data_IF_090886260397
#
_entry.id   IF_090886260397
#
_cell.length_a   1.000
_cell.length_b   1.000
_cell.length_c   1.000
_cell.angle_alpha   90.00
_cell.angle_beta   90.00
_cell.angle_gamma   90.00
#
_symmetry.space_group_name_H-M   'P 1'
#
loop_
_entity.id
_entity.type
_entity.pdbx_description
1 polymer ?
#
# COMPACT_ATOMS: atom_id res chain seq x y z
N UNK A 1 16.05 8.51 15.79
CA UNK A 1 15.79 7.63 14.53
C UNK A 1 14.75 6.73 15.16
N UNK A 2 13.02 6.78 14.76
CA UNK A 2 12.31 6.19 15.09
C UNK A 2 11.56 5.44 14.73
N UNK A 3 11.84 4.33 12.99
CA UNK A 3 11.12 4.34 11.98
C UNK A 3 11.39 3.36 11.22
N UNK A 4 12.91 3.71 11.10
CA UNK A 4 14.25 2.67 9.87
C UNK A 4 15.17 2.28 10.50
N UNK A 5 15.40 0.88 10.41
CA UNK A 5 16.33 0.36 10.81
C UNK A 5 16.96 0.16 10.08
N UNK A 6 18.90 1.06 9.83
CA UNK A 6 19.56 1.09 9.18
C UNK A 6 20.49 -0.21 8.39
N UNK A 7 19.99 -0.70 7.34
CA UNK A 7 20.40 -2.00 6.59
C UNK A 7 22.10 -2.00 6.53
N UNK A 8 22.79 -3.43 6.48
CA UNK A 8 23.98 -3.02 6.13
C UNK A 8 24.57 -2.97 4.88
N UNK A 9 23.83 -3.02 3.90
CA UNK A 9 23.87 -3.02 2.57
C UNK A 9 23.49 -1.22 1.99
N UNK A 10 24.35 -0.71 1.01
CA UNK A 10 23.82 0.74 0.50
C UNK A 10 22.07 0.70 0.05
N UNK A 11 21.64 1.67 0.22
CA UNK A 11 20.10 1.91 -0.53
C UNK A 11 19.82 1.32 -1.38
N UNK A 12 20.44 2.02 -2.68
CA UNK A 12 20.43 1.05 -3.93
C UNK A 12 20.73 0.03 -4.25
N UNK A 13 21.79 -0.99 -3.32
CA UNK A 13 21.58 -2.04 -3.86
C UNK A 13 20.57 -3.03 -3.04
N UNK A 14 20.37 -2.63 -1.67
CA UNK A 14 18.78 -3.31 -1.41
C UNK A 14 17.65 -2.81 -2.76
N UNK A 15 17.63 -1.97 -3.57
CA UNK A 15 16.76 -1.80 -4.60
C UNK A 15 16.88 -2.79 -5.66
N UNK A 16 18.24 -2.88 -5.93
CA UNK A 16 18.52 -3.65 -7.15
C UNK A 16 18.59 -4.93 -6.99
N UNK A 17 18.66 -5.27 -5.89
CA UNK A 17 18.01 -6.73 -5.12
C UNK A 17 16.76 -7.13 -5.33
N UNK A 18 16.35 -6.05 -5.05
CA UNK A 18 14.46 -5.88 -4.49
C UNK A 18 13.99 -6.68 -6.32
N UNK A 19 14.38 -5.27 -6.93
CA UNK A 19 14.42 -5.84 -8.57
C UNK A 19 15.03 -7.48 -9.14
N UNK A 20 15.80 -7.75 -8.58
CA UNK A 20 16.07 -9.68 -8.95
C UNK A 20 14.97 -10.54 -8.38
N UNK A 21 14.68 -9.92 -7.34
CA UNK A 21 13.73 -10.60 -5.95
C UNK A 21 12.32 -10.89 -7.33
N UNK A 22 11.99 -9.64 -7.25
CA UNK A 22 10.60 -9.44 -7.75
C UNK A 22 10.68 -10.11 -8.93
N UNK A 23 11.39 -10.11 -9.97
CA UNK A 23 11.63 -11.20 -11.80
C UNK A 23 11.40 -12.70 -11.19
N UNK A 24 12.81 -12.84 -10.05
CA UNK A 24 12.55 -14.06 -9.80
C UNK A 24 11.48 -14.81 -9.34
N UNK A 25 10.89 -14.06 -8.46
CA UNK A 25 9.68 -14.14 -7.67
C UNK A 25 8.22 -14.43 -8.43
N UNK A 26 8.01 -13.67 -9.32
CA UNK A 26 7.26 -13.36 -10.97
C UNK A 26 7.40 -14.35 -11.64
N UNK A 27 8.52 -15.25 -11.43
CA UNK A 27 9.19 -16.40 -12.01
C UNK A 27 8.08 -17.33 -11.71
N UNK A 28 8.71 -17.90 -10.29
CA UNK A 28 8.36 -18.57 -9.38
C UNK A 28 6.33 -18.90 -9.50
N UNK A 29 6.10 -17.56 -9.39
CA UNK A 29 4.50 -16.86 -9.23
C UNK A 29 3.83 -17.65 -10.77
N UNK A 30 4.37 -17.22 -11.63
CA UNK A 30 3.71 -18.13 -12.86
C UNK A 30 3.66 -19.12 -13.45
N UNK A 31 4.94 -20.06 -12.63
CA UNK A 31 5.23 -21.57 -13.17
C UNK A 31 4.08 -21.89 -12.19
N UNK A 32 3.61 -21.61 -10.80
CA UNK A 32 2.65 -22.02 -9.78
C UNK A 32 1.37 -21.60 -10.59
N UNK A 33 1.32 -20.81 -10.97
CA UNK A 33 0.37 -20.34 -11.80
C UNK A 33 -0.60 -21.13 -13.20
N UNK A 34 0.47 -21.57 -14.09
CA UNK A 34 0.26 -22.75 -14.53
C UNK A 34 0.05 -24.27 -13.89
N UNK A 35 0.39 -24.44 -13.30
CA UNK A 35 -0.08 -25.36 -12.81
C UNK A 35 -0.71 -25.79 -12.04
N UNK A 36 -1.45 -24.69 -11.30
CA UNK A 36 -2.90 -24.64 -10.80
C UNK A 36 -3.84 -24.51 -11.73
N UNK A 37 -4.00 -23.43 -12.70
CA UNK A 37 -4.66 -23.08 -14.06
C UNK A 37 -4.59 -24.85 -15.01
N UNK A 38 -3.70 -25.39 -14.97
CA UNK A 38 -4.21 -26.73 -15.76
C UNK A 38 -4.73 -27.54 -14.94
N UNK A 39 -4.53 -27.99 -13.76
CA UNK A 39 -4.99 -28.81 -12.84
C UNK A 39 -6.42 -28.56 -12.30
N UNK A 40 -6.59 -27.36 -12.29
CA UNK A 40 -8.35 -26.76 -12.04
C UNK A 40 -9.34 -26.20 -13.75
N UNK A 41 -8.54 -26.03 -14.08
CA UNK A 41 -9.38 -25.39 -15.87
C UNK A 41 -8.82 -26.30 -16.73
N UNK A 42 -7.36 -26.60 -16.94
CA UNK A 42 -7.01 -27.15 -18.01
C UNK A 42 -6.33 -26.20 -18.83
N UNK A 43 -6.02 -25.31 -18.51
CA UNK A 43 -5.40 -24.15 -19.25
C UNK A 43 -3.79 -24.26 -18.53
N UNK A 44 -3.18 -24.79 -19.69
CA UNK A 44 -1.54 -24.81 -19.93
C UNK A 44 -0.87 -23.65 -19.80
N UNK A 45 0.48 -23.63 -19.71
CA UNK A 45 1.00 -22.69 -19.73
C UNK A 45 1.59 -21.85 -20.77
N UNK A 46 1.41 -22.61 -22.35
CA UNK A 46 1.04 -21.78 -23.52
C UNK A 46 -0.41 -21.19 -23.62
N UNK A 47 -0.77 -21.71 -22.90
CA UNK A 47 -2.42 -20.77 -23.36
C UNK A 47 -2.56 -19.64 -22.56
N UNK A 48 -1.66 -19.61 -20.99
CA UNK A 48 -1.97 -18.45 -20.41
C UNK A 48 -1.85 -17.02 -20.61
N UNK A 49 -1.24 -16.93 -21.26
CA UNK A 49 -0.32 -15.61 -22.00
C UNK A 49 -1.75 -15.31 -22.98
N UNK A 50 -2.18 -15.78 -23.67
CA UNK A 50 -3.80 -15.56 -24.54
C UNK A 50 -4.82 -15.10 -23.66
N UNK A 51 -5.01 -16.23 -22.47
CA UNK A 51 -6.12 -15.89 -21.78
C UNK A 51 -5.84 -14.60 -21.02
N UNK A 52 -4.50 -13.95 -20.50
CA UNK A 52 -4.76 -13.28 -19.51
C UNK A 52 -4.84 -11.56 -20.56
N UNK A 53 -4.61 -12.10 -21.86
CA UNK A 53 -4.71 -11.04 -22.80
C UNK A 53 -6.05 -10.62 -23.11
N UNK A 54 -6.83 -12.06 -23.34
CA UNK A 54 -8.63 -11.89 -23.83
C UNK A 54 -9.31 -12.73 -23.25
N UNK A 55 -9.67 -12.56 -22.06
CA UNK A 55 -9.85 -13.57 -20.80
C UNK A 55 -11.56 -13.88 -20.96
N UNK A 56 -12.50 -13.05 -21.91
CA UNK A 56 -13.72 -13.31 -22.28
C UNK A 56 -13.59 -14.10 -23.06
N UNK A 57 -12.92 -14.64 -24.06
CA UNK A 57 -12.61 -15.27 -25.28
C UNK A 57 -12.49 -16.80 -24.70
N UNK A 58 -12.52 -16.91 -23.23
CA UNK A 58 -12.08 -18.57 -22.47
C UNK A 58 -12.88 -18.74 -21.79
N UNK A 59 -13.27 -19.88 -21.47
CA UNK A 59 -14.16 -20.61 -20.76
C UNK A 59 -14.49 -20.26 -19.00
N UNK A 60 -13.59 -20.70 -18.88
CA UNK A 60 -12.40 -20.33 -17.52
C UNK A 60 -11.69 -19.08 -17.15
N UNK A 61 -11.75 -18.55 -18.13
CA UNK A 61 -10.84 -16.99 -18.25
C UNK A 61 -11.25 -16.46 -17.24
N UNK A 62 -12.20 -15.78 -16.79
CA UNK A 62 -12.14 -15.00 -14.84
C UNK A 62 -11.41 -15.38 -14.26
N UNK A 63 -11.73 -16.87 -14.00
CA UNK A 63 -10.78 -17.27 -12.83
C UNK A 63 -9.43 -17.81 -12.93
N UNK A 64 -9.27 -17.90 -14.15
CA UNK A 64 -7.53 -18.17 -14.23
C UNK A 64 -7.02 -16.71 -14.25
N UNK A 65 -7.64 -15.50 -15.20
CA UNK A 65 -7.20 -13.85 -14.33
C UNK A 65 -7.62 -13.55 -13.29
N UNK A 66 -8.87 -14.31 -12.29
CA UNK A 66 -8.28 -13.87 -11.02
C UNK A 66 -7.32 -14.35 -9.81
N UNK A 67 -7.23 -15.94 -10.12
CA UNK A 67 -5.52 -16.64 -10.16
C UNK A 67 -4.57 -16.23 -10.48
N UNK A 68 -4.32 -15.19 -11.44
CA UNK A 68 -3.18 -14.81 -12.05
C UNK A 68 -2.75 -13.83 -11.24
N UNK A 69 -3.72 -12.56 -10.93
CA UNK A 69 -3.69 -11.50 -10.86
C UNK A 69 -3.30 -11.76 -8.96
N UNK A 70 -4.10 -12.41 -8.15
CA UNK A 70 -3.63 -12.88 -7.00
C UNK A 70 -2.72 -13.28 -6.51
N UNK A 71 -2.03 -14.21 -7.38
CA UNK A 71 -0.59 -14.99 -7.05
C UNK A 71 0.55 -14.12 -7.48
N UNK A 72 0.39 -13.17 -8.83
CA UNK A 72 1.40 -12.72 -9.43
C UNK A 72 1.85 -11.41 -8.25
N UNK A 73 0.59 -11.03 -7.63
CA UNK A 73 0.61 -9.69 -6.83
C UNK A 73 1.26 -10.06 -5.09
N UNK A 74 0.68 -11.41 -4.85
CA UNK A 74 0.94 -11.51 -3.63
C UNK A 74 2.16 -12.10 -3.71
N UNK A 75 2.89 -13.24 -4.66
CA UNK A 75 4.22 -14.05 -4.63
C UNK A 75 5.06 -13.28 -5.50
N UNK A 76 4.88 -12.01 -6.41
CA UNK A 76 5.68 -11.13 -6.43
C UNK A 76 6.21 -10.05 -6.14
N UNK A 77 5.01 -8.94 -5.88
CA UNK A 77 5.65 -8.13 -5.06
C UNK A 77 5.41 -8.15 -3.52
N UNK A 78 4.75 -8.97 -2.83
CA UNK A 78 4.66 -9.47 -1.72
C UNK A 78 5.79 -10.35 -1.11
N UNK A 79 5.76 -11.72 -1.80
CA UNK A 79 6.92 -12.38 -2.11
C UNK A 79 8.46 -12.12 -1.85
N UNK A 80 8.61 -11.23 -2.72
CA UNK A 80 10.07 -10.31 -2.94
C UNK A 80 10.13 -9.45 -1.65
N UNK A 81 9.06 -8.59 -1.71
CA UNK A 81 9.61 -7.51 -0.32
C UNK A 81 9.76 -8.38 0.95
N UNK A 82 9.30 -9.60 1.53
CA UNK A 82 9.42 -10.93 2.21
C UNK A 82 10.76 -10.95 2.03
N UNK A 83 10.93 -11.75 1.13
CA UNK A 83 12.48 -11.94 0.54
C UNK A 83 13.50 -11.53 0.99
N UNK A 84 13.52 -9.85 0.30
CA UNK A 84 14.40 -9.10 0.91
C UNK A 84 14.39 -8.84 2.21
N UNK A 85 13.86 -8.57 3.06
CA UNK A 85 13.61 -8.35 4.33
C UNK A 85 14.13 -9.51 4.95
N UNK A 86 13.57 -10.69 4.61
CA UNK A 86 14.90 -12.09 5.53
C UNK A 86 16.01 -11.81 5.01
N UNK A 87 16.43 -11.95 3.63
CA UNK A 87 18.15 -12.10 3.26
C UNK A 87 19.00 -10.91 3.73
N UNK A 88 18.23 -10.06 4.15
CA UNK A 88 18.96 -9.03 4.82
C UNK A 88 19.04 -8.94 6.79
N UNK A 89 18.54 -10.30 7.00
CA UNK A 89 18.62 -10.73 8.35
C UNK A 89 17.83 -9.79 9.51
N UNK A 90 16.78 -9.36 8.85
CA UNK A 90 15.71 -8.46 9.71
C UNK A 90 14.34 -9.72 9.82
N UNK A 91 13.68 -9.49 11.17
CA UNK A 91 12.15 -10.26 11.35
C UNK A 91 11.37 -9.26 10.51
N UNK A 92 10.56 -9.89 10.27
CA UNK A 92 9.30 -9.02 9.26
C UNK A 92 8.57 -7.98 10.51
N UNK A 93 8.59 -8.75 11.81
CA UNK A 93 7.55 -7.65 12.41
C UNK A 93 8.71 -6.42 12.90
N UNK A 94 10.07 -6.34 12.88
CA UNK A 94 10.96 -5.26 13.52
C UNK A 94 10.98 -4.60 11.79
N UNK A 95 10.52 -5.08 10.58
CA UNK A 95 11.15 -4.09 9.53
C UNK A 95 9.79 -3.94 9.23
N UNK A 96 8.43 -4.14 9.12
CA UNK A 96 7.40 -3.34 8.65
C UNK A 96 6.40 -2.51 9.70
N UNK A 97 6.43 -3.27 10.99
CA UNK A 97 5.36 -2.99 12.05
C UNK A 97 6.67 -2.60 13.22
N UNK A 98 7.40 -1.18 13.30
CA UNK A 98 8.25 -0.76 14.30
C UNK A 98 7.60 -0.40 15.47
N UNK A 99 6.52 0.45 15.41
CA UNK A 99 5.54 0.41 16.37
C UNK A 99 4.45 -0.34 16.24
N UNK A 100 4.73 -1.40 16.79
CA UNK A 100 3.76 -2.37 17.56
C UNK A 100 2.31 -2.65 17.52
N UNK A 101 2.22 -1.96 19.13
CA UNK A 101 1.21 -1.57 19.16
C UNK A 101 1.00 -0.39 18.82
N UNK A 102 -0.63 0.49 18.00
CA UNK A 102 -0.58 1.31 17.68
C UNK A 102 -3.02 0.75 18.37
N UNK A 103 -3.31 2.04 18.31
CA UNK A 103 -4.83 2.53 18.92
C UNK A 103 -5.09 1.86 17.52
N UNK A 104 -6.45 0.81 17.55
CA UNK A 104 -7.07 0.14 16.63
C UNK A 104 -7.73 1.33 15.77
N UNK A 105 -8.44 2.64 16.56
CA UNK A 105 -8.52 3.59 15.78
C UNK A 105 -8.36 4.30 14.61
N UNK A 106 -6.95 4.01 14.81
CA UNK A 106 -6.10 4.34 13.50
C UNK A 106 -5.97 4.04 12.09
N UNK A 107 -6.70 2.81 12.52
CA UNK A 107 -6.77 1.51 11.27
C UNK A 107 -8.19 2.27 10.87
N UNK A 108 -8.80 2.31 11.27
CA UNK A 108 -10.59 3.09 10.86
C UNK A 108 -10.67 4.73 10.36
N UNK A 109 -9.83 5.32 10.94
CA UNK A 109 -9.86 7.18 10.60
C UNK A 109 -8.66 6.89 9.34
N UNK A 110 -7.87 6.04 9.25
CA UNK A 110 -6.95 5.99 7.96
C UNK A 110 -7.88 5.31 7.01
N UNK A 111 -8.51 4.22 6.98
CA UNK A 111 -9.99 3.92 6.13
C UNK A 111 -10.69 5.08 6.00
N UNK A 112 -11.15 6.05 6.82
CA UNK A 112 -12.69 6.76 6.75
C UNK A 112 -11.80 7.92 5.91
N UNK A 113 -10.35 8.58 5.89
CA UNK A 113 -10.00 9.26 5.34
C UNK A 113 -9.76 9.10 4.41
N UNK A 114 -9.09 8.21 3.44
CA UNK A 114 -9.44 7.83 2.07
C UNK A 114 -10.97 7.56 1.48
N UNK A 115 -12.04 7.32 2.08
CA UNK A 115 -13.32 7.41 1.52
C UNK A 115 -13.65 8.48 1.56
N UNK A 116 -13.86 9.57 2.71
CA UNK A 116 -13.94 10.78 2.91
C UNK A 116 -12.99 11.34 1.51
N UNK A 117 -12.11 11.29 1.10
CA UNK A 117 -11.21 11.98 0.06
C UNK A 117 -11.62 11.94 -1.58
N UNK A 118 -12.49 11.14 -1.71
CA UNK A 118 -13.07 10.69 -2.72
C UNK A 118 -13.31 11.55 -3.75
N UNK A 119 -14.65 12.57 -3.32
CA UNK A 119 -15.19 13.69 -3.80
C UNK A 119 -13.86 14.59 -4.05
N UNK A 120 -13.19 14.86 -3.31
CA UNK A 120 -11.92 15.83 -3.22
C UNK A 120 -11.07 15.58 -4.55
N UNK A 121 -10.87 13.95 -4.54
CA UNK A 121 -9.80 13.33 -5.76
C UNK A 121 -10.89 13.42 -7.19
N UNK A 122 -12.53 13.45 -7.34
CA UNK A 122 -13.06 13.71 -8.16
C UNK A 122 -12.49 14.75 -9.09
N UNK A 123 -11.71 16.00 -8.57
CA UNK A 123 -11.12 17.12 -9.68
C UNK A 123 -9.72 17.00 -10.04
N UNK A 124 -9.07 16.00 -9.21
CA UNK A 124 -7.50 15.37 -9.90
C UNK A 124 -7.97 14.91 -10.86
N UNK A 125 -9.03 13.55 -11.00
CA UNK A 125 -9.02 12.46 -11.61
C UNK A 125 -9.90 13.56 -12.75
N UNK A 126 -10.40 14.23 -12.91
CA UNK A 126 -11.56 15.34 -13.85
C UNK A 126 -10.49 15.99 -14.77
N UNK A 127 -9.21 16.38 -14.12
CA UNK A 127 -8.17 17.58 -14.83
C UNK A 127 -7.34 16.41 -15.44
N UNK A 128 -7.16 15.22 -14.62
CA UNK A 128 -5.85 14.53 -15.41
C UNK A 128 -6.58 13.80 -16.67
N UNK A 129 -7.90 13.30 -16.77
CA UNK A 129 -8.82 12.82 -17.46
C UNK A 129 -8.45 13.70 -19.24
N UNK A 130 -8.90 15.12 -18.91
CA UNK A 130 -8.55 16.06 -19.44
C UNK A 130 -7.15 16.79 -20.21
N UNK A 131 -6.21 15.91 -19.49
CA UNK A 131 -4.66 16.87 -19.87
C UNK A 131 -4.13 15.67 -21.41
N UNK A 132 -3.67 16.75 -21.83
CA UNK A 132 -3.11 16.63 -23.57
C UNK A 132 -1.43 16.96 -23.33
N UNK A 133 -0.84 16.06 -23.64
CA UNK A 133 0.71 16.14 -24.20
C UNK A 133 0.78 17.32 -24.87
N UNK A 134 2.21 17.55 -25.15
CA UNK A 134 2.67 18.95 -26.68
C UNK A 134 2.86 17.61 -27.89
N UNK A 135 2.45 18.27 -28.57
CA UNK A 135 2.31 17.71 -30.23
C UNK A 135 3.94 16.55 -30.55
N UNK A 136 5.01 17.41 -30.01
CA UNK A 136 6.21 15.78 -30.11
C UNK A 136 5.90 14.60 -29.73
N UNK A 137 4.61 14.54 -28.50
CA UNK A 137 4.34 13.37 -27.66
C UNK A 137 3.11 12.92 -28.17
N UNK A 138 2.25 13.57 -29.20
CA UNK A 138 1.05 13.16 -29.25
C UNK A 138 0.79 11.49 -29.88
N UNK A 139 2.24 10.99 -30.14
CA UNK A 139 1.96 9.68 -30.98
C UNK A 139 1.77 8.52 -29.67
N UNK A 140 2.74 9.25 -28.54
CA UNK A 140 3.19 8.21 -27.84
C UNK A 140 1.55 8.60 -26.16
N UNK A 141 0.96 9.53 -26.79
CA UNK A 141 -0.16 9.60 -26.01
C UNK A 141 -1.30 8.79 -26.59
N UNK A 142 -1.75 8.78 -28.02
CA UNK A 142 -2.45 7.81 -28.45
C UNK A 142 -2.35 6.45 -28.05
N UNK A 143 -0.85 5.97 -27.84
CA UNK A 143 -0.43 4.51 -27.78
C UNK A 143 -1.00 4.34 -26.39
N UNK A 144 -0.63 5.52 -25.12
CA UNK A 144 -1.15 5.36 -23.89
C UNK A 144 -2.56 5.08 -23.50
N UNK A 145 -3.29 6.36 -24.61
CA UNK A 145 -4.53 5.73 -24.54
C UNK A 145 -5.26 4.93 -24.86
N UNK A 146 -4.69 4.02 -25.96
CA UNK A 146 -5.44 2.99 -26.22
C UNK A 146 -4.87 1.87 -25.49
N UNK A 147 -3.77 1.78 -24.64
CA UNK A 147 -3.67 0.24 -24.08
C UNK A 147 -4.54 0.94 -22.58
N UNK A 148 -4.42 2.22 -22.22
CA UNK A 148 -5.58 2.36 -21.15
C UNK A 148 -6.92 2.17 -21.59
N UNK A 149 -7.38 1.77 -22.39
CA UNK A 149 -8.65 1.59 -23.40
C UNK A 149 -8.96 0.15 -22.81
N UNK A 150 -8.19 -0.42 -23.68
CA UNK A 150 -7.51 -2.15 -23.27
C UNK A 150 -7.93 -2.44 -22.13
N UNK A 151 -6.92 -1.61 -21.36
CA UNK A 151 -6.63 -2.68 -19.77
C UNK A 151 -7.91 -2.05 -18.84
N UNK A 152 -9.08 -1.22 -19.73
CA UNK A 152 -9.90 -0.79 -18.72
C UNK A 152 -11.37 -1.94 -19.13
N UNK A 153 -11.27 -2.46 -20.43
CA UNK A 153 -12.19 -3.50 -21.35
C UNK A 153 -11.61 -4.87 -19.80
N UNK A 154 -10.68 -5.03 -19.58
CA UNK A 154 -9.80 -6.09 -19.37
C UNK A 154 -11.31 -5.82 -17.73
N UNK A 155 -10.55 -4.87 -16.63
CA UNK A 155 -11.01 -4.29 -15.29
C UNK A 155 -13.03 -4.38 -15.17
N UNK A 156 -13.32 -3.86 -16.66
CA UNK A 156 -14.88 -3.93 -16.21
C UNK A 156 -15.25 -5.98 -16.42
N UNK A 157 -14.58 -6.47 -17.27
CA UNK A 157 -14.98 -7.87 -17.40
C UNK A 157 -14.41 -8.57 -15.83
N UNK A 158 -13.39 -8.10 -15.36
CA UNK A 158 -12.95 -9.20 -14.25
C UNK A 158 -13.85 -8.32 -13.06
N UNK A 159 -14.44 -7.05 -12.83
CA UNK A 159 -15.29 -6.96 -11.87
C UNK A 159 -16.60 -6.62 -12.25
N UNK A 160 -16.99 -7.31 -13.32
CA UNK A 160 -18.66 -7.73 -13.35
C UNK A 160 -19.12 -8.94 -12.53
N UNK A 161 -19.71 -8.92 -11.67
CA UNK A 161 -20.52 -9.84 -10.38
C UNK A 161 -21.77 -10.29 -10.71
N UNK A 162 -21.13 -11.59 -11.79
CA UNK A 162 -22.27 -12.53 -11.99
C UNK A 162 -23.03 -13.37 -10.89
N UNK A 163 -22.55 -12.99 -9.44
CA UNK A 163 -22.55 -14.12 -8.53
C UNK A 163 -22.26 -13.09 -7.05
N UNK A 164 -22.47 -13.52 -5.68
CA UNK A 164 -22.00 -13.05 -4.67
C UNK A 164 -20.75 -13.64 -4.56
N UNK A 165 -20.21 -15.04 -4.74
CA UNK A 165 -18.96 -15.91 -5.01
C UNK A 165 -18.20 -14.51 -5.68
N UNK A 166 -18.26 -14.43 -7.10
CA UNK A 166 -17.30 -13.34 -8.01
C UNK A 166 -17.14 -12.29 -7.09
N UNK A 167 -18.00 -11.61 -6.74
CA UNK A 167 -17.76 -10.08 -5.48
C UNK A 167 -17.18 -10.56 -4.14
N UNK A 168 -16.78 -11.73 -3.51
CA UNK A 168 -15.88 -11.89 -2.90
C UNK A 168 -14.93 -12.39 -3.21
N UNK A 169 -14.66 -13.03 -4.06
CA UNK A 169 -13.25 -13.15 -4.64
C UNK A 169 -12.67 -12.02 -5.31
N UNK A 170 -13.72 -10.58 -5.90
CA UNK A 170 -12.78 -9.55 -6.17
C UNK A 170 -12.35 -8.80 -5.35
N UNK A 171 -13.02 -9.02 -3.85
CA UNK A 171 -12.96 -8.12 -2.75
C UNK A 171 -11.46 -9.02 -2.16
N UNK A 172 -11.16 -9.52 -2.16
CA UNK A 172 -9.75 -11.07 -2.00
C UNK A 172 -8.71 -9.87 -2.85
N UNK A 173 -8.81 -10.35 -4.15
CA UNK A 173 -7.84 -10.18 -5.01
C UNK A 173 -7.66 -9.09 -5.55
N UNK A 174 -8.87 -8.07 -5.43
CA UNK A 174 -8.77 -6.61 -6.35
C UNK A 174 -8.30 -5.84 -4.88
N UNK A 175 -8.95 -6.26 -3.56
CA UNK A 175 -8.76 -4.81 -2.27
C UNK A 175 -7.80 -5.42 -1.26
N UNK A 176 -7.94 -6.78 -0.78
CA UNK A 176 -7.36 -7.55 0.30
C UNK A 176 -5.67 -7.30 -0.28
N UNK A 177 -5.63 -8.12 -1.15
CA UNK A 177 -4.03 -9.07 -1.97
C UNK A 177 -3.39 -7.51 -2.26
N UNK A 178 -3.55 -6.75 -3.01
CA UNK A 178 -2.86 -5.48 -3.40
C UNK A 178 -2.58 -4.72 -2.03
N UNK A 179 -3.58 -4.47 -1.13
CA UNK A 179 -3.25 -3.41 -0.09
C UNK A 179 -1.78 -4.23 1.08
N UNK A 180 -2.11 -5.62 1.39
CA UNK A 180 -0.89 -6.00 1.40
C UNK A 180 0.23 -6.08 1.10
N UNK A 181 0.35 -6.56 -0.15
CA UNK A 181 1.74 -6.57 -1.27
C UNK A 181 2.10 -5.98 -1.46
N UNK A 182 1.26 -4.94 -2.12
CA UNK A 182 1.71 -3.51 -2.49
C UNK A 182 2.29 -2.73 -1.33
N UNK A 183 1.92 -2.88 -0.02
CA UNK A 183 2.16 -1.58 0.92
C UNK A 183 3.58 -2.22 1.53
N UNK A 184 3.29 -3.48 1.51
CA UNK A 184 5.29 -4.16 2.02
C UNK A 184 6.17 -3.96 1.02
N UNK A 185 5.94 -4.21 -0.37
CA UNK A 185 7.05 -3.49 -1.59
C UNK A 185 6.99 -2.23 -1.53
N UNK A 186 6.10 -1.55 -1.16
CA UNK A 186 6.64 0.19 -1.97
C UNK A 186 6.86 0.47 -0.12
N UNK A 187 5.84 0.65 0.31
CA UNK A 187 6.10 1.34 1.87
C UNK A 187 7.57 0.92 2.69
N UNK A 188 7.13 -0.57 2.78
CA UNK A 188 7.97 -1.51 3.39
C UNK A 188 9.49 -0.96 3.14
N UNK A 189 9.46 -1.52 2.09
CA UNK A 189 10.86 -1.48 1.14
C UNK A 189 10.89 -0.53 0.59
N UNK A 190 10.64 -0.19 -0.57
CA UNK A 190 11.03 1.21 -1.53
C UNK A 190 10.76 2.31 -0.62
N UNK A 191 10.10 2.83 -0.29
CA UNK A 191 9.52 4.35 0.62
C UNK A 191 11.08 4.19 1.47
N UNK A 192 11.21 3.21 2.26
CA UNK A 192 12.17 3.20 3.25
C UNK A 192 13.55 3.01 2.51
N UNK A 193 14.04 2.54 1.53
CA UNK A 193 15.44 2.63 0.94
C UNK A 193 15.59 4.02 0.48
N UNK A 194 14.48 4.54 -0.42
CA UNK A 194 14.55 5.91 -1.30
C UNK A 194 14.63 6.93 0.05
N UNK A 195 14.00 6.97 1.15
CA UNK A 195 14.23 7.84 2.22
C UNK A 195 15.85 8.13 2.75
N UNK A 196 16.15 6.55 3.20
CA UNK A 196 17.62 6.05 3.39
C UNK A 196 18.93 6.70 2.37
N UNK A 197 18.15 6.57 1.06
CA UNK A 197 19.21 7.22 -0.02
C UNK A 197 19.25 8.75 -0.20
N UNK A 198 18.01 9.00 -0.17
CA UNK A 198 18.31 10.98 -0.23
C UNK A 198 18.11 11.24 1.27
N UNK A 199 18.21 10.91 2.07
CA UNK A 199 18.08 11.33 3.67
C UNK A 199 17.23 12.76 3.69
N UNK A 200 16.00 11.97 2.89
CA UNK A 200 14.67 13.14 3.19
C UNK A 200 13.71 12.18 3.03
N UNK A 201 12.59 12.79 4.03
CA UNK A 201 11.52 11.85 4.15
C UNK A 201 10.71 12.32 3.10
N UNK A 202 10.81 13.48 2.91
CA UNK A 202 9.73 13.84 1.72
C UNK A 202 9.85 13.54 0.53
N UNK A 203 11.22 13.25 0.48
CA UNK A 203 11.71 12.92 -1.56
C UNK A 203 11.15 11.73 -1.46
N UNK A 204 12.00 10.98 -0.55
CA UNK A 204 11.94 9.55 -0.19
C UNK A 204 10.56 9.04 -0.51
N UNK A 205 9.62 9.91 0.00
CA UNK A 205 8.01 9.87 -0.22
C UNK A 205 7.65 9.83 -1.11
N UNK A 206 8.18 10.84 -1.86
CA UNK A 206 7.52 11.83 -3.37
C UNK A 206 7.59 10.37 -4.59
N UNK A 207 9.15 10.50 -4.45
CA UNK A 207 9.94 8.97 -5.43
C UNK A 207 9.06 7.71 -5.51
N UNK A 208 9.07 7.34 -3.94
CA UNK A 208 7.84 6.24 -3.75
C UNK A 208 6.58 6.21 -4.52
N UNK A 209 5.98 6.98 -3.95
CA UNK A 209 4.59 7.58 -4.88
C UNK A 209 4.66 7.51 -6.10
N UNK A 210 5.78 8.14 -6.79
CA UNK A 210 5.75 8.38 -8.16
C UNK A 210 6.51 7.11 -9.09
N UNK A 211 6.94 6.46 -8.08
CA UNK A 211 7.10 5.17 -8.48
C UNK A 211 5.58 4.29 -8.45
N UNK A 212 5.16 3.97 -7.32
CA UNK A 212 3.29 3.12 -7.28
C UNK A 212 2.89 3.99 -8.23
N UNK A 213 2.72 4.88 -8.69
CA UNK A 213 1.80 5.33 -9.82
C UNK A 213 2.46 4.96 -11.12
N UNK A 214 3.57 5.10 -11.15
CA UNK A 214 4.12 4.75 -12.85
C UNK A 214 3.78 3.54 -13.26
N UNK A 215 4.31 2.11 -12.16
CA UNK A 215 4.19 1.19 -12.31
C UNK A 215 2.85 0.14 -13.23
N UNK A 216 1.88 1.48 -12.74
CA UNK A 216 0.51 0.48 -13.37
C UNK A 216 -0.19 0.98 -15.04
N UNK A 217 0.89 1.99 -15.36
CA UNK A 217 0.97 2.26 -16.92
C UNK A 217 -0.06 2.31 -17.30
N UNK A 218 -0.86 3.52 -16.46
CA UNK A 218 -2.40 4.58 -17.05
C UNK A 218 -2.24 5.31 -16.79
N UNK A 219 -1.75 6.14 -18.02
CA UNK A 219 -1.36 7.94 -17.98
C UNK A 219 -2.76 8.75 -17.62
N UNK A 220 -4.16 8.50 -17.43
CA UNK A 220 -4.70 9.13 -17.05
C UNK A 220 -5.78 8.74 -15.34
N UNK A 221 -4.65 7.46 -14.62
CA UNK A 221 -4.42 7.35 -13.37
C UNK A 221 -3.77 8.01 -13.12
N UNK A 222 -2.70 8.41 -13.54
CA UNK A 222 -1.25 8.92 -12.91
C UNK A 222 -1.06 9.73 -11.53
N UNK A 223 -2.20 11.08 -11.60
CA UNK A 223 -2.04 12.12 -10.32
C UNK A 223 -2.73 11.63 -9.54
N UNK A 224 -3.54 10.93 -9.77
CA UNK A 224 -4.74 10.19 -8.76
C UNK A 224 -4.25 9.72 -7.73
N UNK A 225 -3.18 8.46 -8.53
CA UNK A 225 -2.83 7.66 -7.58
C UNK A 225 -1.42 7.83 -7.25
N UNK A 226 -0.75 8.81 -7.90
CA UNK A 226 0.79 9.57 -7.07
C UNK A 226 -0.04 10.36 -5.87
N UNK A 227 -1.39 11.11 -5.75
CA UNK A 227 -1.77 11.39 -4.24
C UNK A 227 -1.86 10.88 -3.62
N UNK A 228 -2.82 9.09 -4.09
CA UNK A 228 -2.90 8.13 -3.12
C UNK A 228 -1.61 8.06 -2.26
N UNK A 229 -0.41 7.62 -3.09
CA UNK A 229 0.62 6.66 -3.00
C UNK A 229 1.02 7.48 -1.82
N UNK A 230 1.17 9.19 -2.07
CA UNK A 230 1.31 10.22 -1.41
C UNK A 230 0.98 10.14 0.44
N UNK A 231 -0.31 9.84 0.58
CA UNK A 231 -1.37 9.92 1.70
C UNK A 231 -0.47 8.66 1.95
N UNK A 232 -0.49 7.64 1.58
CA UNK A 232 -0.56 6.15 1.99
C UNK A 232 1.03 6.42 2.77
N UNK A 233 2.19 6.72 2.14
CA UNK A 233 3.57 7.08 2.37
C UNK A 233 3.66 7.77 4.06
N UNK A 234 2.89 8.86 3.86
CA UNK A 234 2.95 9.74 4.88
C UNK A 234 2.00 9.17 6.05
N UNK A 235 1.11 8.38 6.14
CA UNK A 235 0.45 7.60 7.08
C UNK A 235 1.48 6.65 7.66
N UNK A 236 2.11 5.87 6.43
CA UNK A 236 3.28 4.69 7.52
C UNK A 236 4.24 5.59 8.20
N UNK A 237 4.47 6.60 7.54
CA UNK A 237 5.58 7.75 8.01
C UNK A 237 5.43 7.99 9.12
N UNK A 238 4.19 8.05 9.99
CA UNK A 238 3.85 9.05 11.10
C UNK A 238 3.46 7.91 12.08
N UNK A 239 2.37 6.42 11.27
CA UNK A 239 2.20 5.79 12.48
C UNK A 239 3.10 4.50 12.72
N UNK A 240 4.60 4.42 11.74
CA UNK A 240 5.47 3.39 11.95
C UNK A 240 5.00 2.19 12.25
N UNK A 241 4.01 1.98 11.02
CA UNK A 241 2.88 0.35 11.41
C UNK A 241 2.34 0.69 10.00
N UNK A 242 2.71 -1.01 9.24
CA UNK A 242 2.13 -1.33 8.13
C UNK A 242 0.61 -0.92 8.06
N UNK A 243 0.48 -1.82 9.05
CA UNK A 243 -1.12 -1.93 9.06
C UNK A 243 -1.90 -0.69 8.83
N UNK A 244 -1.35 0.65 9.41
CA UNK A 244 -2.60 1.87 8.65
C UNK A 244 -2.58 2.05 7.11
N UNK A 245 -1.30 2.39 6.61
CA UNK A 245 -1.36 2.19 5.16
C UNK A 245 -2.42 1.28 4.56
N UNK A 246 -1.75 -0.32 5.19
CA UNK A 246 -3.18 -0.78 4.56
C UNK A 246 -4.35 -0.91 4.48
N UNK A 247 -4.98 -0.33 6.09
CA UNK A 247 -6.04 -0.35 5.89
C UNK A 247 -6.78 0.64 5.07
N UNK A 248 -5.76 1.78 4.89
CA UNK A 248 -6.35 2.76 4.00
C UNK A 248 -6.51 2.45 2.68
N UNK A 249 -5.27 1.83 2.34
CA UNK A 249 -5.56 0.65 0.74
C UNK A 249 -6.18 0.27 -0.12
N UNK A 250 -6.87 -0.56 1.71
CA UNK A 250 -7.97 -1.94 1.14
C UNK A 250 -9.24 -0.88 1.25
N UNK A 251 -9.21 0.21 1.84
CA UNK A 251 -10.86 0.46 1.93
C UNK A 251 -11.23 1.41 0.57
N UNK A 252 -9.53 2.02 -0.09
CA UNK A 252 -10.00 2.74 -1.33
C UNK A 252 -10.71 1.61 -2.19
N UNK A 253 -10.15 0.45 -2.21
CA UNK A 253 -9.98 -0.50 -3.40
C UNK A 253 -11.65 -1.17 -2.89
N UNK A 254 -11.60 -1.46 -1.75
CA UNK A 254 -12.62 -2.34 -1.20
C UNK A 254 -14.00 -1.44 -1.64
N UNK A 255 -13.79 -0.05 -1.00
CA UNK A 255 -15.24 0.89 -1.46
C UNK A 255 -15.29 0.91 -2.54
N UNK A 256 -14.45 1.09 -3.91
CA UNK A 256 -14.22 1.05 -5.48
C UNK A 256 -15.48 0.07 -5.91
N UNK A 257 -14.88 -1.29 -5.18
CA UNK A 257 -15.76 -2.95 -5.31
C UNK A 257 -17.16 -2.37 -5.03
N UNK A 258 -17.35 -2.24 -4.11
CA UNK A 258 -19.00 -2.01 -3.10
C UNK A 258 -19.76 -1.15 -3.73
N UNK A 259 -19.35 -0.03 -4.30
CA UNK A 259 -19.76 1.08 -5.48
C UNK A 259 -20.36 0.11 -6.48
N UNK A 260 -18.95 -0.37 -7.49
CA UNK A 260 -19.42 -1.50 -8.60
C UNK A 260 -20.66 -1.94 -8.09
N UNK A 261 -20.60 -3.07 -6.83
CA UNK A 261 -21.57 -4.37 -7.04
C UNK A 261 -22.83 -3.84 -6.39
N UNK A 262 -23.13 -2.49 -6.07
CA UNK A 262 -24.12 -1.71 -5.71
C UNK A 262 -24.70 -1.36 -6.86
N UNK A 263 -24.11 -0.53 -7.64
CA UNK A 263 -24.64 -0.52 -9.29
C UNK A 263 -25.38 -1.54 -9.85
N UNK A 264 -24.65 -2.58 -10.02
CA UNK A 264 -24.85 -3.62 -10.73
C UNK A 264 -25.97 -4.62 -10.17
N UNK A 265 -26.33 -4.13 -9.05
CA UNK A 265 -27.59 -4.83 -8.23
C UNK A 265 -29.10 -3.96 -8.17
N UNK A 266 -28.61 -2.61 -9.01
CA UNK A 266 -29.43 -1.12 -8.80
C UNK A 266 -30.28 -1.03 -7.45
N UNK A 267 -28.92 -1.15 -7.03
CA UNK A 267 -29.00 -0.52 -5.08
C UNK A 267 -29.05 0.72 -4.80
N UNK A 268 -28.20 1.41 -6.24
CA UNK A 268 -27.87 3.15 -6.45
C UNK A 268 -28.50 3.56 -6.77
N UNK A 269 -29.16 4.97 -6.75
CA UNK A 269 -29.66 5.76 -7.85
C UNK A 269 -29.29 5.72 -9.31
N UNK A 270 -30.39 6.04 -10.02
CA UNK A 270 -30.29 5.68 -11.37
C UNK A 270 -29.29 6.23 -12.33
N UNK A 271 -28.52 7.58 -11.76
CA UNK A 271 -27.61 7.99 -12.72
C UNK A 271 -26.18 8.13 -12.07
N UNK A 272 -25.65 7.37 -10.81
CA UNK A 272 -24.35 7.34 -10.78
C UNK A 272 -23.55 6.78 -10.93
N UNK A 273 -22.50 6.74 -11.74
CA UNK A 273 -21.61 6.37 -12.50
C UNK A 273 -20.44 6.05 -11.44
N UNK A 274 -20.02 5.13 -10.92
CA UNK A 274 -18.82 4.99 -10.02
C UNK A 274 -17.14 4.77 -10.90
N UNK A 275 -17.12 4.71 -12.18
CA UNK A 275 -16.34 5.16 -13.18
C UNK A 275 -16.46 5.84 -13.97
N UNK A 276 -17.02 7.59 -13.71
CA UNK A 276 -17.05 8.66 -14.28
C UNK A 276 -15.91 8.88 -13.82
N UNK A 277 -15.28 9.90 -14.85
CA UNK A 277 -14.24 10.93 -14.93
C UNK A 277 -14.78 12.24 -14.73
N UNK A 278 -15.83 12.66 -14.35
CA UNK A 278 -16.28 13.95 -13.95
C UNK A 278 -16.14 14.46 -12.59
N UNK A 279 -15.98 15.33 -12.77
CA UNK A 279 -15.77 16.13 -11.45
C UNK A 279 -17.29 16.24 -10.49
N UNK A 280 -16.77 15.65 -9.32
CA UNK A 280 -18.78 15.92 -8.38
C UNK A 280 -18.79 17.29 -8.23
N UNK A 281 -20.06 17.37 -8.03
CA UNK A 281 -20.28 18.69 -7.45
C UNK A 281 -19.26 19.56 -6.63
N UNK A 282 -19.21 21.15 -6.87
CA UNK A 282 -18.35 21.49 -6.23
C UNK A 282 -18.42 21.80 -4.61
N UNK A 283 -19.83 21.75 -3.50
CA UNK A 283 -20.36 21.62 -2.85
C UNK A 283 -19.99 20.32 -2.22
N UNK A 284 -19.76 19.15 -3.01
CA UNK A 284 -19.20 17.84 -2.31
C UNK A 284 -17.78 17.57 -2.17
N UNK A 285 -17.25 18.48 -3.22
CA UNK A 285 -15.73 18.35 -3.38
C UNK A 285 -15.37 19.15 -1.97
N UNK A 286 -15.84 20.69 -1.67
CA UNK A 286 -15.19 20.92 -0.45
C UNK A 286 -15.20 20.84 0.85
N UNK A 287 -16.68 20.31 0.89
CA UNK A 287 -16.95 19.28 2.39
C UNK A 287 -16.02 18.10 2.29
N UNK A 288 -15.57 17.33 1.24
CA UNK A 288 -14.72 16.02 1.05
C UNK A 288 -13.26 16.99 1.69
N UNK A 289 -13.16 18.04 0.61
CA UNK A 289 -11.21 18.56 1.16
C UNK A 289 -11.33 18.95 2.35
N UNK A 290 -12.86 19.69 3.04
CA UNK A 290 -12.44 20.36 4.57
C UNK A 290 -12.20 18.68 5.47
N UNK A 291 -13.14 17.97 5.47
CA UNK A 291 -13.23 16.56 5.95
C UNK A 291 -11.89 15.78 6.11
N UNK A 292 -11.14 15.51 4.79
CA UNK A 292 -10.14 15.20 4.72
C UNK A 292 -8.72 15.55 5.21
N UNK A 293 -8.88 17.10 5.27
CA UNK A 293 -7.58 17.34 5.82
C UNK A 293 -7.71 17.95 7.16
N UNK A 294 -9.08 17.73 7.50
CA UNK A 294 -9.07 17.56 9.32
C UNK A 294 -8.63 16.51 9.97
N UNK A 295 -9.39 15.39 9.03
CA UNK A 295 -8.63 13.86 9.07
C UNK A 295 -7.10 13.49 9.70
N UNK A 296 -6.90 14.28 8.40
CA UNK A 296 -5.22 13.67 7.87
C UNK A 296 -4.42 14.76 9.04
N UNK A 297 -4.84 16.36 9.48
CA UNK A 297 -4.11 16.65 10.76
C UNK A 297 -4.44 15.92 11.87
N UNK A 298 -5.28 15.85 11.91
CA UNK A 298 -5.96 15.02 13.51
C UNK A 298 -5.16 13.93 13.12
N UNK A 299 -5.03 12.87 12.46
CA UNK A 299 -3.75 12.08 12.06
C UNK A 299 -2.60 11.80 12.44
N UNK A 300 -2.02 13.13 11.59
CA UNK A 300 -0.64 13.82 12.04
C UNK A 300 -0.48 13.95 13.22
N UNK A 301 -1.10 14.85 14.17
CA UNK A 301 -1.37 15.16 15.40
C UNK A 301 -0.84 13.51 16.30
N UNK A 302 -1.61 12.96 16.39
CA UNK A 302 -2.22 11.83 17.22
C UNK A 302 -1.06 10.72 16.72
N UNK A 303 -0.67 10.73 15.64
CA UNK A 303 0.39 9.55 15.42
C UNK A 303 2.09 9.85 15.87
N UNK A 304 2.41 11.48 15.44
CA UNK A 304 3.37 11.93 15.90
C UNK A 304 3.33 12.42 17.53
N UNK A 305 2.62 12.10 18.40
CA UNK A 305 2.67 12.01 19.87
C UNK A 305 3.89 10.83 20.20
N UNK A 306 4.71 10.99 21.30
CA UNK A 306 5.43 10.27 21.90
C UNK A 306 4.41 9.49 22.09
N UNK A 307 4.46 7.98 21.97
CA UNK A 307 4.08 6.65 22.71
C UNK A 307 4.67 6.68 24.16
N UNK A 308 3.67 7.19 25.04
CA UNK A 308 4.21 6.62 26.66
C UNK A 308 4.07 5.21 26.44
N UNK A 309 5.11 4.68 25.87
CA UNK A 309 5.69 3.60 26.67
C UNK A 309 5.35 3.08 27.56
N UNK A 310 4.26 2.19 28.31
CA UNK A 310 4.22 1.81 29.26
C UNK A 310 5.68 1.66 30.02
N UNK A 311 5.65 1.91 31.28
CA UNK A 311 7.26 1.53 32.26
C UNK A 311 7.53 0.21 31.47
N UNK A 312 9.13 -0.15 31.14
CA UNK A 312 9.48 -1.21 30.93
C UNK A 312 9.34 -2.11 31.60
N UNK A 313 8.68 -3.41 31.00
CA UNK A 313 8.59 -4.46 31.38
C UNK A 313 9.55 -5.04 31.95
N UNK A 314 11.01 -4.92 31.49
CA UNK A 314 12.29 -4.94 32.25
C UNK A 314 12.98 -4.03 32.46
N UNK A 315 13.54 -4.21 33.28
CA UNK A 315 14.49 -3.26 33.53
C UNK A 315 16.14 -3.85 33.89
N UNK A 316 16.86 -3.84 32.41
CA UNK A 316 18.14 -3.72 33.02
C UNK A 316 19.53 -3.16 33.55
N UNK A 317 19.69 -3.57 34.78
CA UNK A 317 20.42 -2.48 35.64
C UNK A 317 22.19 -3.33 34.91
N UNK A 318 23.08 -2.50 34.11
CA UNK A 318 24.24 -3.05 34.31
C UNK A 318 25.35 -2.78 35.66
N UNK A 319 25.42 -3.56 35.63
CA UNK A 319 26.71 -3.37 37.38
C UNK A 319 28.01 -3.98 37.20
N UNK A 320 28.57 -3.58 38.08
CA UNK A 320 30.27 -4.54 38.54
C UNK A 320 29.94 -6.11 37.80
N UNK A 321 29.10 -6.63 38.08
CA UNK A 321 28.91 -8.23 38.65
C UNK A 321 28.05 -9.20 37.23
N UNK A 322 27.77 -7.76 36.37
CA UNK A 322 26.58 -8.41 35.08
C UNK A 322 25.56 -7.37 34.99
N UNK A 323 25.00 -7.95 33.86
CA UNK A 323 23.57 -7.28 34.12
C UNK A 323 22.50 -7.91 34.99
N UNK A 324 21.87 -7.03 35.47
CA UNK A 324 20.66 -7.42 36.72
C UNK A 324 19.29 -7.24 36.05
N UNK A 325 18.19 -8.66 35.58
CA UNK A 325 17.31 -8.08 35.23
C UNK A 325 15.86 -8.13 36.09
N UNK A 326 15.12 -6.68 36.59
CA UNK A 326 14.04 -6.64 36.91
C UNK A 326 13.08 -6.69 36.56
N UNK A 327 11.49 -7.25 36.91
CA UNK A 327 10.40 -7.20 36.52
C UNK A 327 9.57 -5.86 36.99
N UNK A 328 8.85 -5.58 35.89
CA UNK A 328 8.40 -4.24 36.45
C UNK A 328 7.50 -4.06 37.64
N UNK A 329 6.95 -5.34 37.74
CA UNK A 329 5.92 -5.80 38.92
C UNK A 329 6.77 -5.83 40.20
N UNK A 330 7.95 -5.76 40.34
CA UNK A 330 8.91 -5.91 41.47
C UNK A 330 9.45 -4.58 41.88
N UNK A 331 9.89 -3.92 40.63
CA UNK A 331 10.78 -2.77 40.95
C UNK A 331 10.42 -1.13 41.58
N UNK A 332 11.04 -0.75 42.58
CA UNK A 332 10.70 0.62 42.75
C UNK A 332 10.75 1.82 41.73
N UNK A 333 9.65 2.27 41.44
CA UNK A 333 9.99 3.60 40.26
C UNK A 333 11.34 3.94 40.79
N UNK A 334 12.05 4.34 39.73
CA UNK A 334 13.61 4.81 39.60
C UNK A 334 13.02 6.32 39.69
N UNK A 335 13.89 7.11 40.62
CA UNK A 335 14.35 8.70 40.12
C UNK A 335 14.41 8.61 39.19
N UNK A 336 14.38 9.44 38.44
CA UNK A 336 13.46 9.85 37.09
C UNK A 336 15.23 10.76 36.60
N UNK A 337 15.72 9.98 35.92
CA UNK A 337 17.13 10.46 35.40
C UNK A 337 17.42 11.05 33.89
N UNK A 338 17.94 12.36 33.96
CA UNK A 338 18.02 12.62 32.10
C UNK A 338 19.76 12.25 31.50
N UNK A 339 19.63 11.38 30.46
CA UNK A 339 20.27 11.36 30.07
C UNK A 339 21.04 12.33 29.03
N UNK A 340 21.92 12.99 29.45
CA UNK A 340 22.53 14.20 28.43
C UNK A 340 24.02 13.59 27.56
N UNK A 341 24.32 14.52 26.64
CA UNK A 341 26.06 13.46 25.79
C UNK A 341 26.80 12.86 26.60
N UNK A 342 26.64 13.21 28.41
CA UNK A 342 27.55 13.29 28.58
C UNK A 342 27.33 11.85 29.46
N UNK A 343 26.14 11.39 29.50
CA UNK A 343 25.61 9.72 29.91
C UNK A 343 24.71 10.42 31.05
N UNK A 344 24.27 9.50 31.86
CA UNK A 344 23.59 9.37 32.41
C UNK A 344 23.56 10.86 33.86
N UNK A 345 22.51 11.78 33.87
CA UNK A 345 22.56 12.67 34.59
C UNK A 345 22.49 12.12 36.18
N UNK A 346 23.09 12.08 37.54
CA UNK A 346 22.42 12.05 38.31
C UNK A 346 22.45 13.14 39.37
N UNK A 347 22.56 14.17 38.97
CA UNK A 347 22.71 15.38 39.85
C UNK A 347 21.52 15.67 40.35
N UNK A 348 20.32 14.62 40.78
CA UNK A 348 19.02 15.27 41.69
C UNK A 348 19.01 13.69 42.51
N UNK A 349 19.29 13.77 43.43
CA UNK A 349 18.66 13.12 44.54
C UNK A 349 19.05 13.64 45.80
#
# INVERSE_FOLDING_TARGET
MKGFVSSRLHPLANLGLLLILLAVMGVLSTLLIAIISNLLYGVGFTALGNVQQQPSNYANGWEVSMLSQGLLLLGGFGGAAVALTKLTGYELPDYFTPRRQIPPGWLLLAAVLIVASMPAMSVLISWNAKLHLPEALAHWEELARQAEATAQNTIKYLTRFSSPARFVVALLVIAVIPAVSEELFFRGVIQRNLVQWTSSRHVGIWLAAAIFSAIHFQFLGFFPRFMLGLVLGYLYEWSGNILVPMAAHFAQNAFQLVLLYAQQREWSATDFDPDSTEALPLPWVLASLLLSSLLLWYLYQRMQRPFSDGPPTEMHTLGRRGVAVVHAADAPLPPARTLSHDGVDTTNS
#
